data_IF_460857408899
#
_entry.id   IF_460857408899
#
_cell.length_a   1.000
_cell.length_b   1.000
_cell.length_c   1.000
_cell.angle_alpha   90.00
_cell.angle_beta   90.00
_cell.angle_gamma   90.00
#
_symmetry.space_group_name_H-M   'P 1'
#
loop_
_entity.id
_entity.type
_entity.pdbx_description
1 polymer ?
#
# COMPACT_ATOMS: atom_id res chain seq x y z
N UNK A 1 20.34 25.64 24.15
CA UNK A 1 20.74 24.14 23.67
C UNK A 1 21.13 23.93 22.09
N UNK A 2 22.33 23.06 22.61
CA UNK A 2 23.26 22.59 21.22
C UNK A 2 22.67 21.38 20.79
N UNK A 3 22.23 21.35 19.92
CA UNK A 3 21.28 20.03 18.90
C UNK A 3 22.79 19.29 18.57
N UNK A 4 22.95 18.03 18.82
CA UNK A 4 23.99 17.02 17.93
C UNK A 4 23.14 16.51 16.39
N UNK A 5 24.48 16.97 15.71
CA UNK A 5 24.13 15.80 14.46
C UNK A 5 24.03 14.30 14.80
N UNK A 6 23.17 13.67 13.99
CA UNK A 6 23.11 11.96 14.09
C UNK A 6 23.61 11.14 12.85
N UNK A 7 24.38 10.59 13.28
CA UNK A 7 25.62 10.12 14.33
C UNK A 7 26.38 11.61 14.82
N UNK A 8 26.66 11.61 16.02
CA UNK A 8 27.46 12.75 16.58
C UNK A 8 28.96 12.17 16.27
N UNK A 9 29.73 12.99 15.48
CA UNK A 9 31.19 12.93 15.50
C UNK A 9 31.89 12.37 16.36
N UNK A 10 31.25 13.29 17.95
CA UNK A 10 32.34 13.22 19.13
C UNK A 10 32.63 12.17 19.99
N UNK A 11 31.14 11.61 19.65
CA UNK A 11 30.90 10.16 20.51
C UNK A 11 31.12 9.18 19.60
N UNK A 12 31.07 9.34 18.73
CA UNK A 12 32.03 7.92 17.75
C UNK A 12 33.58 8.05 17.83
N UNK A 13 34.13 8.95 18.68
CA UNK A 13 35.18 9.14 18.86
C UNK A 13 35.43 8.67 20.66
N UNK A 14 34.78 9.09 21.27
CA UNK A 14 34.95 8.96 22.20
C UNK A 14 33.50 8.26 23.15
N UNK A 15 33.23 7.40 22.83
CA UNK A 15 32.20 6.61 22.91
C UNK A 15 31.96 5.44 24.47
N UNK A 16 33.76 5.22 24.28
CA UNK A 16 34.12 4.51 25.59
C UNK A 16 34.73 5.30 27.03
N UNK A 17 34.68 6.63 26.80
CA UNK A 17 35.29 7.43 27.83
C UNK A 17 34.18 8.23 28.25
N UNK A 18 33.89 7.95 29.95
CA UNK A 18 32.65 8.09 30.42
C UNK A 18 32.84 10.08 30.73
N UNK A 19 33.89 10.24 31.02
CA UNK A 19 34.90 11.44 31.19
C UNK A 19 34.51 12.74 29.80
N UNK A 20 34.87 12.33 29.16
CA UNK A 20 34.60 13.14 28.03
C UNK A 20 33.26 13.50 27.84
N UNK A 21 32.53 12.32 27.99
CA UNK A 21 30.87 11.88 27.59
C UNK A 21 30.13 12.86 28.65
N UNK A 22 30.49 12.56 29.49
CA UNK A 22 29.76 13.46 30.39
C UNK A 22 30.12 15.05 30.55
N UNK A 23 30.97 15.43 30.34
CA UNK A 23 31.79 16.97 29.34
C UNK A 23 30.64 17.11 28.52
N UNK A 24 30.42 16.51 27.24
CA UNK A 24 29.42 17.12 26.03
C UNK A 24 28.62 17.34 26.42
N UNK A 25 27.80 16.58 27.66
CA UNK A 25 26.65 16.65 28.57
C UNK A 25 26.13 18.01 29.38
N UNK A 26 27.17 17.92 29.65
CA UNK A 26 27.34 19.00 30.79
C UNK A 26 27.53 20.79 30.25
N UNK A 27 28.52 20.17 28.70
CA UNK A 27 28.66 21.39 27.51
C UNK A 27 26.94 22.07 27.33
N UNK A 28 25.63 21.42 27.09
CA UNK A 28 24.59 21.75 26.61
C UNK A 28 24.24 21.29 25.67
N UNK A 29 25.11 20.08 25.05
CA UNK A 29 24.50 19.07 24.06
C UNK A 29 23.71 18.48 24.57
N UNK A 30 21.98 18.82 23.63
CA UNK A 30 21.37 17.79 23.29
C UNK A 30 21.45 16.05 22.59
N UNK A 31 22.49 15.30 22.92
CA UNK A 31 22.93 14.65 22.07
C UNK A 31 22.37 13.09 22.94
N UNK A 32 21.52 12.55 21.54
CA UNK A 32 21.66 10.65 21.75
C UNK A 32 22.17 9.56 21.99
N UNK A 33 23.36 9.96 21.25
CA UNK A 33 24.30 9.27 20.93
C UNK A 33 25.43 9.42 22.59
N UNK A 34 25.12 10.17 23.10
CA UNK A 34 25.98 10.56 24.49
C UNK A 34 25.40 9.83 25.39
N UNK A 35 24.09 9.89 25.26
CA UNK A 35 23.20 9.29 26.31
C UNK A 35 23.07 7.44 26.29
N UNK A 36 23.13 7.26 24.63
CA UNK A 36 22.93 5.91 24.39
C UNK A 36 24.88 5.12 25.20
N UNK A 37 25.74 6.04 24.66
CA UNK A 37 26.97 5.60 24.93
C UNK A 37 27.37 5.56 26.86
N UNK A 38 26.90 6.28 27.50
CA UNK A 38 26.59 6.37 28.72
C UNK A 38 26.17 5.34 29.39
N UNK A 39 24.49 4.99 28.84
CA UNK A 39 24.00 3.64 28.98
C UNK A 39 24.66 2.35 28.88
N UNK A 40 25.61 2.21 28.55
CA UNK A 40 26.62 1.05 28.27
C UNK A 40 28.08 1.21 28.87
N UNK A 41 28.07 2.27 29.87
CA UNK A 41 29.05 2.60 30.64
C UNK A 41 28.93 2.51 31.73
N UNK A 42 27.54 2.93 32.38
CA UNK A 42 27.08 2.94 33.75
C UNK A 42 26.94 0.84 34.01
N UNK A 43 27.09 0.92 35.77
CA UNK A 43 27.18 -0.57 35.84
C UNK A 43 25.41 -0.37 36.75
N UNK A 44 24.88 0.40 37.54
CA UNK A 44 23.71 0.69 38.24
C UNK A 44 22.35 0.62 36.99
N UNK A 45 21.44 0.00 37.16
CA UNK A 45 20.26 -0.44 36.71
C UNK A 45 19.52 0.81 36.64
N UNK A 46 19.43 1.89 37.47
CA UNK A 46 18.54 3.02 37.46
C UNK A 46 19.28 3.99 37.01
N UNK A 47 20.56 4.33 37.05
CA UNK A 47 21.56 5.17 36.22
C UNK A 47 21.69 4.55 34.58
N UNK A 48 21.54 3.35 34.47
CA UNK A 48 21.45 2.72 32.72
C UNK A 48 19.92 3.35 32.19
N UNK A 49 18.82 3.04 33.27
CA UNK A 49 17.49 3.33 32.73
C UNK A 49 17.21 4.87 32.66
N UNK A 50 17.54 5.57 33.03
CA UNK A 50 17.20 7.35 33.25
C UNK A 50 18.40 7.48 32.24
N UNK A 51 19.75 7.18 31.59
CA UNK A 51 20.57 7.83 30.35
C UNK A 51 19.21 6.93 29.15
N UNK A 52 18.99 5.84 29.20
CA UNK A 52 17.91 5.07 28.12
C UNK A 52 16.73 6.17 27.78
N UNK A 53 16.65 6.76 29.12
CA UNK A 53 15.29 7.50 29.18
C UNK A 53 15.43 8.39 28.30
N UNK A 54 16.64 9.86 28.64
CA UNK A 54 16.94 10.51 28.32
C UNK A 54 17.61 10.64 26.61
N UNK A 55 18.15 9.52 26.39
CA UNK A 55 17.94 8.80 24.97
C UNK A 55 16.74 8.73 23.96
N UNK A 56 15.96 8.28 24.57
CA UNK A 56 14.73 7.87 24.04
C UNK A 56 13.94 9.01 23.59
N UNK A 57 13.81 10.24 24.54
CA UNK A 57 13.35 11.26 24.04
C UNK A 57 13.52 11.97 23.11
N UNK A 58 15.08 12.27 23.17
CA UNK A 58 15.39 12.93 21.81
C UNK A 58 15.46 12.28 20.37
N UNK A 59 14.89 11.03 20.57
CA UNK A 59 14.90 10.28 19.48
C UNK A 59 13.40 8.86 19.59
N UNK A 60 12.51 9.77 19.34
CA UNK A 60 10.93 9.29 19.76
C UNK A 60 10.56 7.81 19.03
N UNK A 61 10.92 8.12 17.87
CA UNK A 61 10.98 7.05 16.39
C UNK A 61 11.85 6.31 16.62
N UNK A 62 12.93 6.30 17.22
CA UNK A 62 13.68 5.38 17.59
C UNK A 62 13.93 3.93 18.74
N UNK A 63 12.67 3.13 17.71
CA UNK A 63 12.56 1.83 18.08
C UNK A 63 13.35 1.06 19.03
N UNK A 64 14.37 0.66 18.37
CA UNK A 64 15.59 -0.19 19.34
C UNK A 64 15.82 0.53 20.82
N UNK A 65 16.02 1.73 20.89
CA UNK A 65 16.13 3.00 22.23
C UNK A 65 15.08 2.76 22.76
N UNK A 66 13.70 3.05 22.08
CA UNK A 66 12.71 2.49 23.15
C UNK A 66 12.26 1.21 23.68
N UNK A 67 13.15 -0.06 23.17
CA UNK A 67 12.87 -1.25 23.46
C UNK A 67 14.02 -1.24 24.67
N UNK A 68 15.06 -1.02 24.28
CA UNK A 68 16.17 -0.77 25.67
C UNK A 68 16.04 -0.05 26.88
N UNK A 69 15.15 1.35 26.33
CA UNK A 69 14.50 1.81 27.56
C UNK A 69 13.70 1.04 28.30
N UNK A 70 12.60 0.31 27.78
CA UNK A 70 11.46 -0.68 28.86
C UNK A 70 12.32 -1.49 29.43
N UNK A 71 12.97 -2.06 28.79
CA UNK A 71 13.93 -2.82 29.45
C UNK A 71 15.07 -3.18 30.66
N UNK A 72 15.28 -1.26 30.32
CA UNK A 72 16.11 -1.26 31.54
C UNK A 72 14.86 -1.23 32.66
N UNK A 73 13.83 -0.03 32.08
CA UNK A 73 12.67 -0.31 33.36
C UNK A 73 12.07 -1.67 33.85
N UNK A 74 11.96 -2.38 33.63
CA UNK A 74 11.69 -3.83 33.92
C UNK A 74 12.98 -4.28 34.70
N UNK A 75 14.25 -4.06 34.47
CA UNK A 75 15.60 -4.31 35.49
C UNK A 75 15.57 -3.44 36.84
N UNK A 76 14.58 -2.44 36.70
CA UNK A 76 14.55 -1.61 37.45
C UNK A 76 13.25 -2.36 38.86
N UNK A 77 12.42 -2.31 37.49
CA UNK A 77 10.75 -2.56 38.58
C UNK A 77 10.24 -3.47 38.12
N UNK A 78 10.18 -5.14 38.07
CA UNK A 78 9.47 -6.32 37.27
C UNK A 78 8.46 -6.45 37.38
N UNK A 79 7.90 -5.26 38.15
CA UNK A 79 6.16 -5.87 38.33
C UNK A 79 5.33 -4.29 37.31
N UNK A 80 6.61 -3.60 36.64
CA UNK A 80 5.61 -2.36 35.83
C UNK A 80 5.26 -2.90 34.80
N UNK A 81 3.87 -2.83 35.17
CA UNK A 81 2.52 -3.15 33.63
C UNK A 81 3.06 -2.86 32.92
N UNK A 82 3.15 -1.47 32.50
CA UNK A 82 3.41 -0.42 31.16
C UNK A 82 4.23 -0.92 30.45
N UNK A 83 5.28 -1.15 31.15
CA UNK A 83 7.05 -1.30 30.45
C UNK A 83 6.82 -2.85 29.66
N UNK A 84 5.83 -3.80 30.47
CA UNK A 84 5.80 -5.21 29.90
C UNK A 84 4.73 -5.26 28.90
N UNK A 85 3.56 -4.68 28.76
CA UNK A 85 2.78 -4.25 27.99
C UNK A 85 3.29 -3.86 26.61
N UNK A 86 4.08 -2.96 26.86
CA UNK A 86 4.65 -2.15 25.70
C UNK A 86 5.77 -2.99 24.69
N UNK A 87 6.17 -3.43 25.94
CA UNK A 87 7.48 -4.27 25.27
C UNK A 87 6.88 -5.57 24.30
N UNK A 88 5.50 -6.19 25.14
CA UNK A 88 4.79 -7.07 24.42
C UNK A 88 4.54 -6.75 23.37
N UNK A 89 3.84 -5.65 23.26
CA UNK A 89 2.94 -4.73 22.15
C UNK A 89 4.19 -4.75 20.95
N UNK A 90 5.21 -4.31 21.17
CA UNK A 90 6.67 -4.06 20.00
C UNK A 90 7.23 -5.72 19.41
N UNK A 91 7.35 -6.81 20.40
CA UNK A 91 7.70 -8.24 20.01
C UNK A 91 6.21 -8.67 19.27
N UNK A 92 5.00 -8.25 19.81
CA UNK A 92 4.18 -8.82 19.11
C UNK A 92 4.16 -8.15 17.67
N UNK A 93 4.50 -6.89 17.39
CA UNK A 93 4.55 -6.01 15.98
C UNK A 93 5.48 -6.85 15.31
N UNK A 94 7.33 -7.19 15.78
CA UNK A 94 7.72 -7.66 15.45
C UNK A 94 8.16 -8.62 14.85
N UNK A 95 7.20 -9.95 15.87
CA UNK A 95 7.26 -11.08 15.44
C UNK A 95 6.00 -11.16 13.60
N UNK A 96 4.51 -10.53 14.02
CA UNK A 96 3.78 -10.32 12.80
C UNK A 96 4.65 -9.79 11.93
N UNK A 97 5.94 -8.99 12.09
CA UNK A 97 6.95 -8.43 10.64
C UNK A 97 7.98 -9.60 10.34
N UNK A 98 8.47 -10.30 11.25
CA UNK A 98 9.21 -11.18 10.73
C UNK A 98 8.68 -12.80 10.65
N UNK A 99 7.03 -13.09 10.94
CA UNK A 99 6.18 -13.87 10.32
C UNK A 99 5.48 -12.94 8.93
N UNK A 100 6.24 -12.10 8.17
CA UNK A 100 5.94 -12.42 6.51
C UNK A 100 6.76 -13.79 6.39
N UNK A 101 5.54 -14.63 6.93
CA UNK A 101 5.81 -16.13 6.39
C UNK A 101 4.85 -15.30 4.71
N UNK A 102 5.29 -15.82 3.37
CA UNK A 102 5.14 -15.75 1.92
C UNK A 102 3.24 -15.32 2.28
N UNK A 103 2.56 -16.17 3.17
CA UNK A 103 1.29 -16.08 3.40
C UNK A 103 0.56 -15.21 4.09
N UNK A 104 0.78 -14.26 4.85
CA UNK A 104 0.21 -13.03 4.77
C UNK A 104 0.33 -11.42 4.28
N UNK A 105 0.54 -11.51 2.90
CA UNK A 105 0.08 -10.41 2.22
C UNK A 105 -1.25 -10.43 2.59
N UNK A 106 -1.28 -8.76 3.42
CA UNK A 106 -2.82 -8.40 3.31
C UNK A 106 -2.81 -8.56 1.65
N UNK A 107 -3.64 -8.71 0.43
CA UNK A 107 -4.05 -9.19 -0.59
C UNK A 107 -3.89 -7.43 -1.35
N UNK A 108 -2.30 -7.18 -1.94
CA UNK A 108 -2.19 -6.24 -2.15
C UNK A 108 -4.05 -5.30 -2.49
N UNK A 109 -4.24 -3.91 -2.61
CA UNK A 109 -5.65 -3.56 -2.46
C UNK A 109 -5.20 -3.29 -4.06
N UNK A 110 -6.11 -3.81 -4.47
CA UNK A 110 -6.58 -3.42 -6.42
C UNK A 110 -5.99 -2.33 -6.66
N UNK A 111 -4.90 -1.84 -7.31
CA UNK A 111 -4.59 -0.60 -7.47
C UNK A 111 -5.77 0.19 -7.98
N UNK A 112 -6.02 1.55 -7.91
CA UNK A 112 -7.24 2.10 -9.06
C UNK A 112 -6.50 2.25 -10.05
N UNK A 113 -7.33 2.41 -11.38
CA UNK A 113 -7.03 2.60 -13.02
C UNK A 113 -6.31 3.54 -12.93
N UNK A 114 -6.23 4.98 -12.27
CA UNK A 114 -4.89 5.81 -12.63
C UNK A 114 -3.58 5.10 -12.40
N UNK A 115 -3.33 4.60 -11.06
CA UNK A 115 -2.04 3.86 -10.84
C UNK A 115 -1.88 2.82 -11.26
N UNK A 116 -2.78 2.32 -12.37
CA UNK A 116 -2.36 1.50 -13.12
C UNK A 116 -1.80 1.96 -14.40
N UNK A 117 -2.61 2.79 -15.22
CA UNK A 117 -1.89 3.62 -15.96
C UNK A 117 -0.29 4.25 -15.94
N UNK A 118 -0.45 4.68 -15.11
CA UNK A 118 1.14 5.25 -14.67
C UNK A 118 2.24 4.06 -14.88
N UNK A 119 1.89 3.28 -13.57
CA UNK A 119 2.59 1.87 -13.82
C UNK A 119 2.71 1.33 -15.57
N UNK A 120 2.30 1.56 -16.49
CA UNK A 120 2.22 1.02 -17.43
C UNK A 120 2.91 1.28 -18.81
N UNK A 121 3.32 3.02 -17.94
CA UNK A 121 3.71 4.20 -18.94
C UNK A 121 2.55 4.41 -19.90
N UNK A 122 1.02 4.45 -19.36
CA UNK A 122 0.13 5.33 -20.53
C UNK A 122 -0.18 6.95 -19.96
N UNK A 123 0.29 7.16 -18.96
CA UNK A 123 0.44 8.50 -18.81
C UNK A 123 1.19 8.67 -17.53
N UNK A 124 1.90 10.35 -17.45
CA UNK A 124 1.91 10.60 -15.86
C UNK A 124 1.60 11.53 -15.09
N UNK A 125 1.92 11.19 -13.73
CA UNK A 125 1.22 11.71 -12.63
C UNK A 125 0.63 13.24 -12.64
N UNK A 126 1.46 13.54 -13.13
CA UNK A 126 0.83 15.13 -13.20
C UNK A 126 -0.44 15.34 -14.29
N UNK A 127 -0.15 14.61 -15.57
CA UNK A 127 -1.70 13.99 -16.29
C UNK A 127 -2.71 13.60 -15.72
N UNK A 128 -2.32 12.49 -14.43
CA UNK A 128 -3.25 11.73 -13.72
C UNK A 128 -4.14 13.43 -12.83
N UNK A 129 -3.47 13.90 -12.21
CA UNK A 129 -3.64 14.74 -11.48
C UNK A 129 -4.44 15.95 -12.05
N UNK A 130 -4.07 16.66 -13.16
CA UNK A 130 -4.90 17.17 -14.37
C UNK A 130 -6.29 17.06 -14.45
N UNK A 131 -6.38 15.74 -14.75
CA UNK A 131 -7.79 15.19 -15.42
C UNK A 131 -8.67 14.67 -14.22
N UNK A 132 -7.91 14.56 -12.80
CA UNK A 132 -8.83 14.41 -11.46
C UNK A 132 -9.00 15.99 -10.94
N UNK A 133 -8.71 16.90 -11.56
CA UNK A 133 -9.24 17.84 -10.72
C UNK A 133 -10.16 18.70 -11.80
N UNK A 134 -10.04 18.05 -13.16
CA UNK A 134 -11.37 18.48 -14.17
C UNK A 134 -12.16 17.54 -13.93
N UNK A 135 -12.08 16.20 -13.37
CA UNK A 135 -13.18 15.50 -12.79
C UNK A 135 -13.79 15.96 -11.60
N UNK A 136 -13.20 16.64 -10.83
CA UNK A 136 -14.22 17.17 -10.22
C UNK A 136 -14.46 18.56 -10.68
N UNK A 137 -13.96 19.07 -10.93
CA UNK A 137 -14.56 20.65 -11.78
C UNK A 137 -16.15 20.18 -12.43
N UNK A 138 -15.93 19.48 -13.38
CA UNK A 138 -17.10 18.91 -14.40
C UNK A 138 -18.65 18.91 -13.52
N UNK A 139 -19.88 19.55 -14.01
CA UNK A 139 -20.62 20.04 -13.86
C UNK A 139 -21.46 18.38 -13.61
N UNK A 140 -22.84 18.57 -12.76
CA UNK A 140 -23.45 17.26 -12.67
C UNK A 140 -24.02 16.37 -14.20
N UNK A 141 -23.86 17.19 -15.34
CA UNK A 141 -25.05 16.67 -16.77
C UNK A 141 -23.80 16.21 -17.85
N UNK A 142 -22.30 15.79 -17.32
CA UNK A 142 -21.73 14.64 -18.19
C UNK A 142 -21.78 13.51 -17.55
N UNK A 143 -22.36 12.70 -18.61
CA UNK A 143 -22.71 11.35 -17.95
C UNK A 143 -21.59 10.40 -17.90
N UNK A 144 -20.52 11.12 -18.33
CA UNK A 144 -19.25 9.84 -18.00
C UNK A 144 -17.98 10.75 -17.19
N UNK A 145 -17.79 10.36 -15.91
CA UNK A 145 -17.33 10.96 -15.11
C UNK A 145 -16.59 9.76 -14.47
N UNK A 146 -15.84 9.17 -16.02
CA UNK A 146 -14.96 8.11 -15.56
C UNK A 146 -13.55 8.45 -16.18
N UNK A 147 -12.56 8.12 -15.42
CA UNK A 147 -11.09 8.76 -15.66
C UNK A 147 -10.78 8.23 -17.09
N UNK A 148 -10.90 7.20 -17.02
CA UNK A 148 -10.64 6.17 -18.46
C UNK A 148 -10.52 6.72 -19.87
N UNK A 149 -12.49 7.24 -19.79
CA UNK A 149 -13.31 7.98 -20.70
C UNK A 149 -12.68 9.61 -20.86
N UNK A 150 -12.45 9.86 -19.76
CA UNK A 150 -12.02 11.36 -20.02
C UNK A 150 -10.59 11.40 -20.97
N UNK A 151 -9.62 10.47 -20.20
CA UNK A 151 -8.25 10.44 -20.82
C UNK A 151 -8.14 9.82 -22.22
N UNK A 152 -9.46 9.10 -22.89
CA UNK A 152 -9.40 8.21 -23.86
C UNK A 152 -10.32 9.57 -24.52
N UNK A 153 -11.00 10.74 -24.86
CA UNK A 153 -11.41 12.20 -25.08
C UNK A 153 -10.44 12.65 -25.84
N UNK A 154 -9.24 13.02 -24.48
CA UNK A 154 -7.99 14.01 -24.52
C UNK A 154 -7.14 13.13 -25.11
N UNK A 155 -7.22 12.22 -25.61
CA UNK A 155 -6.31 11.40 -26.71
C UNK A 155 -4.99 11.06 -25.93
N UNK A 156 -5.14 11.14 -24.61
CA UNK A 156 -3.74 10.76 -23.59
C UNK A 156 -3.40 9.54 -23.66
N UNK A 157 -4.74 8.81 -23.39
CA UNK A 157 -4.45 7.25 -23.71
C UNK A 157 -4.90 6.27 -25.14
N UNK A 158 -4.54 5.43 -25.44
CA UNK A 158 -5.18 4.74 -26.56
C UNK A 158 -6.39 3.21 -25.75
N UNK A 159 -7.19 3.22 -26.90
CA UNK A 159 -8.12 2.11 -26.15
C UNK A 159 -7.57 0.46 -25.85
N UNK A 160 -6.30 0.03 -26.56
CA UNK A 160 -5.31 -1.15 -26.07
C UNK A 160 -4.49 -0.52 -25.00
N UNK A 161 -4.21 0.41 -24.66
CA UNK A 161 -3.57 1.19 -23.02
C UNK A 161 -4.72 0.88 -22.38
N UNK A 162 -6.00 1.54 -22.21
CA UNK A 162 -7.21 1.58 -21.12
C UNK A 162 -7.30 -0.17 -20.97
N UNK A 163 -7.87 -0.44 -21.95
CA UNK A 163 -7.97 -2.64 -22.04
C UNK A 163 -6.97 -3.41 -21.23
N UNK A 164 -5.83 -2.76 -21.36
CA UNK A 164 -4.35 -3.50 -20.96
C UNK A 164 -4.72 -3.15 -19.18
N UNK A 165 -4.81 -2.11 -18.83
CA UNK A 165 -4.96 -1.14 -17.24
C UNK A 165 -6.20 -2.07 -16.60
N UNK A 166 -7.45 -2.13 -17.05
CA UNK A 166 -8.38 -2.67 -16.81
C UNK A 166 -7.97 -4.22 -16.25
N UNK A 167 -7.20 -4.95 -17.70
CA UNK A 167 -7.11 -6.44 -17.51
C UNK A 167 -6.27 -6.62 -15.89
N UNK A 168 -5.46 -5.68 -15.89
CA UNK A 168 -4.28 -5.99 -14.80
C UNK A 168 -5.09 -5.35 -13.44
N UNK A 169 -5.61 -4.26 -13.61
CA UNK A 169 -6.96 -4.49 -12.39
C UNK A 169 -7.80 -5.30 -11.71
N UNK A 170 -8.68 -6.16 -12.74
CA UNK A 170 -8.84 -7.55 -12.35
C UNK A 170 -7.86 -8.36 -12.24
N UNK A 171 -7.03 -8.69 -12.54
CA UNK A 171 -5.92 -9.38 -12.32
C UNK A 171 -5.77 -9.14 -11.02
N UNK A 172 -5.48 -8.71 -10.31
CA UNK A 172 -5.33 -7.69 -8.64
C UNK A 172 -6.61 -7.77 -7.91
N UNK A 173 -7.47 -8.15 -8.58
CA UNK A 173 -8.99 -7.86 -7.70
C UNK A 173 -8.81 -9.58 -7.10
N UNK A 174 -8.79 -10.51 -8.67
CA UNK A 174 -9.09 -12.11 -8.08
C UNK A 174 -7.89 -12.21 -7.55
N UNK A 175 -6.69 -11.84 -7.54
CA UNK A 175 -5.25 -12.11 -6.40
C UNK A 175 -5.87 -11.65 -5.13
N UNK A 176 -6.65 -10.49 -4.95
CA UNK A 176 -7.33 -10.02 -3.47
C UNK A 176 -8.21 -11.19 -2.90
N UNK A 177 -8.68 -11.98 -4.00
CA UNK A 177 -10.52 -12.62 -3.56
C UNK A 177 -11.46 -11.80 -3.51
N UNK A 178 -11.43 -11.08 -4.56
CA UNK A 178 -12.57 -9.97 -4.74
C UNK A 178 -13.55 -10.62 -5.19
N UNK A 179 -15.17 -10.95 -5.09
CA UNK A 179 -15.93 -11.65 -5.83
C UNK A 179 -15.73 -10.85 -7.10
N UNK A 180 -16.44 -11.52 -8.40
CA UNK A 180 -16.12 -10.63 -9.57
C UNK A 180 -17.21 -9.80 -9.36
N UNK A 181 -17.04 -8.68 -10.19
CA UNK A 181 -17.78 -7.37 -10.14
C UNK A 181 -18.50 -7.05 -11.40
N UNK A 182 -17.75 -8.05 -12.72
CA UNK A 182 -18.30 -7.95 -13.95
C UNK A 182 -18.66 -9.19 -14.33
N UNK A 183 -19.29 -9.41 -15.73
CA UNK A 183 -19.68 -10.47 -16.32
C UNK A 183 -17.96 -10.63 -17.05
N UNK A 184 -17.26 -9.37 -17.68
CA UNK A 184 -15.96 -10.38 -18.42
C UNK A 184 -14.99 -10.78 -17.47
N UNK A 185 -15.32 -10.11 -16.08
CA UNK A 185 -14.17 -10.70 -14.86
C UNK A 185 -14.47 -12.34 -14.58
N UNK A 186 -15.45 -12.35 -14.22
CA UNK A 186 -16.35 -13.87 -14.75
C UNK A 186 -16.06 -14.94 -15.43
N UNK A 187 -15.98 -14.17 -16.24
CA UNK A 187 -15.79 -15.30 -18.03
C UNK A 187 -14.66 -15.90 -17.81
N UNK A 188 -13.57 -15.36 -17.43
CA UNK A 188 -12.24 -15.25 -17.26
C UNK A 188 -11.79 -15.98 -16.09
N UNK A 189 -12.27 -15.67 -14.66
CA UNK A 189 -12.17 -17.17 -13.85
C UNK A 189 -13.08 -18.09 -13.65
N UNK A 190 -13.74 -18.53 -14.63
CA UNK A 190 -14.83 -19.66 -14.93
C UNK A 190 -14.07 -19.82 -16.41
N UNK A 191 -12.84 -19.57 -17.18
CA UNK A 191 -12.59 -20.61 -17.90
C UNK A 191 -12.52 -19.85 -19.45
N UNK A 192 -13.98 -19.41 -19.52
CA UNK A 192 -14.43 -19.53 -20.59
C UNK A 192 -13.80 -18.59 -21.73
N UNK A 193 -13.31 -17.62 -21.49
CA UNK A 193 -12.19 -17.07 -22.45
C UNK A 193 -10.77 -16.57 -21.53
N UNK A 194 -9.44 -16.64 -22.47
CA UNK A 194 -8.44 -16.14 -21.88
C UNK A 194 -8.50 -14.16 -21.18
N UNK A 195 -7.97 -14.10 -20.52
CA UNK A 195 -7.15 -12.19 -20.10
C UNK A 195 -6.92 -12.22 -21.29
N UNK A 196 -6.25 -12.33 -22.34
CA UNK A 196 -5.61 -11.82 -23.53
C UNK A 196 -7.04 -12.14 -24.67
N UNK A 197 -7.94 -12.47 -24.60
CA UNK A 197 -9.42 -12.47 -25.50
C UNK A 197 -9.99 -11.51 -25.25
N UNK A 198 -10.30 -11.55 -23.34
CA UNK A 198 -11.34 -10.20 -22.73
C UNK A 198 -10.40 -8.93 -23.05
N UNK A 199 -8.65 -8.82 -23.22
CA UNK A 199 -8.17 -7.24 -23.37
C UNK A 199 -8.63 -7.17 -25.01
N UNK A 200 -8.67 -7.87 -26.35
CA UNK A 200 -8.94 -8.02 -26.96
C UNK A 200 -10.40 -7.42 -27.20
N UNK A 201 -11.13 -7.96 -26.57
CA UNK A 201 -12.70 -7.93 -26.74
C UNK A 201 -12.79 -6.02 -25.96
N UNK A 202 -12.53 -5.80 -24.84
CA UNK A 202 -12.38 -4.83 -24.11
C UNK A 202 -11.94 -3.41 -25.37
N UNK A 203 -10.73 -3.54 -25.76
CA UNK A 203 -10.03 -2.64 -26.74
C UNK A 203 -10.77 -2.35 -27.85
N UNK A 204 -11.70 -3.31 -28.86
CA UNK A 204 -12.59 -3.17 -29.51
C UNK A 204 -13.74 -2.55 -29.54
N UNK A 205 -14.30 -2.91 -27.96
CA UNK A 205 -15.71 -2.85 -27.58
C UNK A 205 -14.99 -0.43 -27.30
N UNK A 206 -14.04 -0.15 -26.77
CA UNK A 206 -13.63 0.95 -26.27
C UNK A 206 -13.48 1.55 -27.64
N UNK A 207 -13.10 1.12 -28.93
CA UNK A 207 -12.61 1.51 -30.13
C UNK A 207 -14.19 2.00 -31.05
N UNK A 208 -15.18 1.12 -30.67
CA UNK A 208 -16.22 0.96 -31.47
C UNK A 208 -16.95 2.11 -30.52
N UNK A 209 -17.27 2.16 -29.02
CA UNK A 209 -17.71 3.01 -28.57
C UNK A 209 -17.31 4.52 -28.75
N UNK A 210 -15.87 4.92 -28.94
CA UNK A 210 -15.31 6.35 -29.21
C UNK A 210 -16.09 6.60 -30.97
N UNK A 211 -16.38 5.63 -31.84
CA UNK A 211 -16.94 6.00 -33.09
C UNK A 211 -18.63 5.88 -33.01
N UNK A 212 -19.07 5.94 -31.80
CA UNK A 212 -20.39 6.02 -31.32
C UNK A 212 -21.27 5.21 -31.77
N UNK A 213 -20.40 3.64 -31.70
CA UNK A 213 -21.04 2.09 -31.81
C UNK A 213 -20.80 1.33 -30.63
N UNK A 214 -21.96 1.63 -29.99
CA UNK A 214 -22.67 0.90 -28.63
C UNK A 214 -22.47 -1.20 -28.70
N UNK A 215 -21.58 -1.83 -28.37
CA UNK A 215 -21.86 -2.96 -28.14
C UNK A 215 -21.62 -3.59 -27.02
N UNK A 216 -22.38 -4.35 -26.48
CA UNK A 216 -22.09 -5.01 -24.97
C UNK A 216 -21.29 -6.56 -24.98
N UNK A 217 -20.56 -6.36 -24.07
CA UNK A 217 -19.11 -7.32 -24.20
C UNK A 217 -19.42 -8.69 -24.59
N UNK A 218 -20.88 -9.27 -24.08
CA UNK A 218 -21.56 -10.66 -24.98
C UNK A 218 -21.80 -10.25 -26.67
N UNK A 219 -22.14 -8.96 -27.16
CA UNK A 219 -22.65 -8.99 -28.77
C UNK A 219 -20.98 -9.07 -28.97
N UNK A 220 -19.83 -8.52 -28.85
CA UNK A 220 -18.43 -8.85 -29.20
C UNK A 220 -17.73 -10.42 -29.01
N UNK A 221 -18.12 -10.82 -28.34
CA UNK A 221 -17.54 -11.87 -27.98
C UNK A 221 -18.43 -13.11 -29.16
N UNK A 222 -19.34 -12.85 -29.69
CA UNK A 222 -20.05 -13.68 -30.18
C UNK A 222 -18.98 -13.04 -31.85
N UNK A 223 -19.55 -12.05 -31.72
CA UNK A 223 -18.62 -11.25 -33.11
C UNK A 223 -17.61 -11.58 -33.44
N UNK A 224 -16.62 -11.65 -32.34
CA UNK A 224 -15.05 -11.97 -32.67
C UNK A 224 -15.22 -13.42 -32.60
N UNK A 225 -16.24 -14.19 -32.83
CA UNK A 225 -15.87 -15.82 -32.60
C UNK A 225 -15.34 -16.46 -31.28
N UNK A 226 -15.21 -15.66 -30.08
CA UNK A 226 -14.86 -16.60 -28.98
C UNK A 226 -15.95 -17.33 -28.36
N UNK A 227 -16.47 -16.69 -28.36
CA UNK A 227 -18.20 -17.65 -27.92
C UNK A 227 -19.48 -17.49 -28.31
N UNK A 228 -20.29 -18.89 -28.16
CA UNK A 228 -20.97 -18.53 -28.84
C UNK A 228 -22.46 -17.83 -28.23
N UNK A 229 -23.37 -17.56 -28.73
CA UNK A 229 -24.38 -17.32 -28.22
C UNK A 229 -25.34 -17.57 -27.02
N UNK A 230 -25.40 -19.02 -26.79
CA UNK A 230 -25.61 -19.87 -26.10
C UNK A 230 -24.95 -19.66 -24.77
N UNK A 231 -23.72 -19.66 -25.38
CA UNK A 231 -22.64 -19.83 -23.63
C UNK A 231 -22.73 -18.45 -22.98
N UNK A 232 -22.36 -17.58 -24.19
CA UNK A 232 -22.84 -16.41 -23.61
C UNK A 232 -24.27 -16.10 -22.46
N UNK A 233 -25.18 -16.13 -23.45
CA UNK A 233 -26.76 -16.31 -22.07
C UNK A 233 -26.61 -17.47 -20.86
N UNK A 234 -25.93 -18.06 -21.41
CA UNK A 234 -25.56 -19.16 -20.41
C UNK A 234 -25.05 -18.31 -19.20
N UNK A 235 -23.49 -18.41 -19.35
CA UNK A 235 -22.76 -17.62 -18.61
C UNK A 235 -23.60 -16.25 -17.61
N UNK A 236 -24.19 -15.38 -18.54
CA UNK A 236 -24.74 -14.29 -17.79
C UNK A 236 -25.44 -14.22 -17.00
N UNK A 237 -26.88 -15.77 -16.82
CA UNK A 237 -27.66 -16.29 -15.87
C UNK A 237 -26.77 -16.45 -14.50
N UNK A 238 -25.91 -17.43 -15.29
CA UNK A 238 -25.00 -17.74 -13.83
C UNK A 238 -24.55 -16.95 -12.87
N UNK A 239 -23.80 -15.80 -13.70
CA UNK A 239 -22.88 -14.68 -13.13
C UNK A 239 -24.50 -13.36 -11.78
N UNK A 240 -25.44 -14.09 -12.99
CA UNK A 240 -27.10 -12.94 -12.17
C UNK A 240 -26.67 -13.92 -10.61
N UNK A 241 -26.94 -14.94 -11.13
CA UNK A 241 -27.65 -15.79 -9.57
C UNK A 241 -26.79 -15.83 -8.38
N UNK A 242 -25.06 -16.27 -9.19
CA UNK A 242 -24.26 -15.35 -8.07
C UNK A 242 -24.43 -14.29 -7.85
N UNK A 243 -24.48 -12.88 -8.24
CA UNK A 243 -24.49 -11.67 -7.70
C UNK A 243 -25.36 -11.37 -6.77
N UNK A 244 -27.15 -12.16 -7.21
CA UNK A 244 -27.66 -12.01 -6.21
C UNK A 244 -27.85 -12.87 -4.34
N UNK A 245 -27.30 -13.72 -5.23
CA UNK A 245 -26.85 -14.51 -3.74
C UNK A 245 -25.89 -14.10 -2.72
N UNK A 246 -25.12 -12.93 -2.92
CA UNK A 246 -24.31 -12.07 -2.53
C UNK A 246 -24.90 -10.87 -1.57
N UNK A 247 -26.28 -10.39 -1.74
CA UNK A 247 -26.82 -9.05 -1.62
C UNK A 247 -28.20 -9.17 -0.89
N UNK A 248 -27.98 -11.49 -0.68
CA UNK A 248 -29.25 -11.50 0.30
C UNK A 248 -29.59 -12.14 1.29
N UNK A 249 -27.98 -11.68 1.79
CA UNK A 249 -27.34 -11.91 3.46
C UNK A 249 -27.07 -10.80 4.35
#
# INVERSE_FOLDING_TARGET
MKQCQVPCPFIALHSQDMASIRKHLLEGHQCRDAWVALSKLVQDARQRKDCLERASILAPDDEELQIAYLEARLAVDPADMFAQQRLNEIRTMRLLSDVKTPYFHEPPKPRLIGDILISIGAITEAELNEVLAEQRRGSLLVSDRRIGQLLLRRGMITPAKLAKALIIQQQERSRARTAPQVLGEYLVEKGYITAAQLEAVLTEQIRLDQQGKRYSLGQLLVRMHLMSKEAVEKAAREYEQIFWQQFNT
#
